data_IF_847913088574
#
_entry.id   IF_847913088574
#
_cell.length_a   1.000
_cell.length_b   1.000
_cell.length_c   1.000
_cell.angle_alpha   90.00
_cell.angle_beta   90.00
_cell.angle_gamma   90.00
#
_symmetry.space_group_name_H-M   'P 1'
#
loop_
_entity.id
_entity.type
_entity.pdbx_description
1 polymer ?
#
# COMPACT_ATOMS: atom_id res chain seq x y z
N UNK A 1 -27.98 12.39 -2.91
CA UNK A 1 -28.20 12.24 -1.13
C UNK A 1 -27.67 13.57 -0.41
N UNK A 2 -28.22 13.65 0.28
CA UNK A 2 -28.40 14.99 1.37
C UNK A 2 -27.40 14.25 2.49
N UNK A 3 -26.32 14.96 2.63
CA UNK A 3 -25.02 14.21 3.64
C UNK A 3 -25.58 14.91 4.96
N UNK A 4 -26.77 15.74 5.02
CA UNK A 4 -27.12 16.92 6.07
C UNK A 4 -28.09 16.10 6.75
N UNK A 5 -28.52 15.08 6.64
CA UNK A 5 -29.25 14.12 7.59
C UNK A 5 -28.47 13.46 8.69
N UNK A 6 -29.24 13.43 9.92
CA UNK A 6 -28.61 12.84 11.22
C UNK A 6 -28.63 11.71 11.24
N UNK A 7 -28.91 10.78 11.09
CA UNK A 7 -28.80 9.14 10.58
C UNK A 7 -27.71 9.10 9.59
N UNK A 8 -27.34 9.84 8.36
CA UNK A 8 -26.32 9.83 7.46
C UNK A 8 -25.06 10.18 8.04
N UNK A 9 -24.96 10.80 9.11
CA UNK A 9 -23.97 11.58 10.14
C UNK A 9 -23.21 10.43 11.18
N UNK A 10 -24.13 9.35 11.30
CA UNK A 10 -23.48 8.31 12.31
C UNK A 10 -22.79 7.46 11.64
N UNK A 11 -22.63 7.24 10.19
CA UNK A 11 -21.56 6.46 9.69
C UNK A 11 -20.31 6.89 9.08
N UNK A 12 -20.17 8.40 9.46
CA UNK A 12 -19.08 8.85 9.74
C UNK A 12 -18.05 8.63 10.72
N UNK A 13 -16.63 8.49 10.56
CA UNK A 13 -15.59 8.40 11.71
C UNK A 13 -15.05 9.51 12.25
N UNK A 14 -15.49 10.00 13.71
CA UNK A 14 -14.98 11.07 14.39
C UNK A 14 -13.85 11.66 14.53
N UNK A 15 -13.10 10.55 14.25
CA UNK A 15 -11.28 10.63 14.20
C UNK A 15 -10.96 11.37 12.84
N UNK A 16 -11.59 11.36 11.95
CA UNK A 16 -11.06 11.95 10.43
C UNK A 16 -12.18 13.27 9.88
N UNK A 17 -11.40 14.06 9.67
CA UNK A 17 -12.19 15.53 9.25
C UNK A 17 -12.78 15.19 8.15
N UNK A 18 -14.16 15.80 8.30
CA UNK A 18 -14.89 15.85 7.03
C UNK A 18 -14.72 17.47 6.32
N UNK A 19 -14.29 17.30 5.15
CA UNK A 19 -13.97 18.53 3.97
C UNK A 19 -15.16 19.00 3.50
N UNK A 20 -14.93 20.29 3.33
CA UNK A 20 -15.52 21.41 2.21
C UNK A 20 -14.83 21.33 1.08
N UNK A 21 -15.94 21.91 0.53
CA UNK A 21 -15.97 22.22 -0.97
C UNK A 21 -14.31 22.67 -1.58
N UNK A 22 -13.62 22.83 -1.62
CA UNK A 22 -12.71 23.28 -2.31
C UNK A 22 -11.19 22.91 -1.90
N UNK A 23 -11.13 21.54 -1.01
CA UNK A 23 -9.69 21.14 0.19
C UNK A 23 -9.42 20.01 -0.43
N UNK A 24 -8.20 19.73 -1.25
CA UNK A 24 -7.78 18.66 -1.51
C UNK A 24 -7.04 17.40 -0.58
N UNK A 25 -7.39 16.37 -0.83
CA UNK A 25 -7.44 15.67 -0.36
C UNK A 25 -6.56 14.17 -0.77
N UNK A 26 -5.76 13.45 0.05
CA UNK A 26 -4.76 12.45 -0.08
C UNK A 26 -5.04 11.27 0.72
N UNK A 27 -4.32 9.92 0.44
CA UNK A 27 -3.57 9.00 1.21
C UNK A 27 -3.31 9.68 2.24
N UNK A 28 -3.06 9.26 3.65
CA UNK A 28 -2.57 9.43 4.53
C UNK A 28 -2.02 8.53 5.17
N UNK A 29 -2.49 7.46 5.21
CA UNK A 29 -1.43 6.64 5.73
C UNK A 29 -2.19 6.38 7.40
N UNK A 30 -3.79 6.46 6.97
CA UNK A 30 -4.75 6.22 8.31
C UNK A 30 -4.03 6.98 9.40
N UNK A 31 -3.83 8.26 9.20
CA UNK A 31 -2.67 8.85 10.59
C UNK A 31 -3.66 9.14 11.78
N UNK A 32 -5.07 8.67 12.33
CA UNK A 32 -5.99 8.76 12.75
C UNK A 32 -5.65 7.46 13.54
N UNK A 33 -5.73 6.17 12.82
CA UNK A 33 -4.99 5.26 13.65
C UNK A 33 -3.69 4.62 13.80
N UNK A 34 -2.81 5.83 13.32
CA UNK A 34 -1.50 5.48 13.84
C UNK A 34 -0.94 6.80 15.23
N UNK A 35 -1.79 7.78 15.33
CA UNK A 35 -1.95 8.31 16.21
C UNK A 35 -2.66 7.80 17.85
N UNK A 36 -3.87 6.81 17.50
CA UNK A 36 -4.09 6.11 18.57
C UNK A 36 -3.41 4.91 19.08
N UNK A 37 -2.70 4.34 17.89
CA UNK A 37 -1.61 2.93 18.05
C UNK A 37 -0.41 3.70 18.86
N UNK A 38 0.32 4.86 18.49
CA UNK A 38 1.20 5.37 19.64
C UNK A 38 0.44 6.12 20.72
N UNK A 39 -0.36 6.11 21.20
CA UNK A 39 -1.14 6.88 22.42
C UNK A 39 -0.71 5.35 22.93
N UNK A 40 -1.56 4.37 22.44
CA UNK A 40 -2.10 3.08 23.56
C UNK A 40 -0.69 2.87 24.02
N UNK A 41 0.79 2.38 22.73
CA UNK A 41 1.79 1.62 23.03
C UNK A 41 2.55 3.07 23.99
N UNK A 42 2.08 4.69 24.10
CA UNK A 42 3.12 5.10 25.32
C UNK A 42 2.15 5.32 26.37
N UNK A 43 0.96 4.84 26.26
CA UNK A 43 0.48 4.49 27.70
C UNK A 43 0.61 3.42 28.53
N UNK A 44 1.40 2.54 27.69
CA UNK A 44 1.74 1.04 28.25
C UNK A 44 3.34 0.88 28.13
N UNK A 45 4.16 2.40 28.33
CA UNK A 45 5.31 2.78 28.28
C UNK A 45 5.96 1.34 27.48
N UNK A 46 5.97 1.26 26.23
CA UNK A 46 6.75 0.54 25.09
C UNK A 46 6.84 1.47 24.32
N UNK A 47 7.70 0.34 23.20
CA UNK A 47 7.38 1.30 21.71
C UNK A 47 6.16 0.78 20.95
N UNK A 48 6.01 1.59 19.51
CA UNK A 48 4.91 0.81 18.51
C UNK A 48 5.36 -0.23 17.83
N UNK A 49 4.67 -1.68 18.03
CA UNK A 49 4.80 -2.79 17.25
C UNK A 49 3.80 -2.45 16.28
N UNK A 50 4.68 -3.57 14.71
CA UNK A 50 3.67 -3.71 13.83
C UNK A 50 2.20 -4.03 13.94
N UNK A 51 1.79 -4.85 15.41
CA UNK A 51 0.53 -5.48 15.17
C UNK A 51 -0.39 -4.50 16.06
N UNK A 52 0.37 -3.28 16.41
CA UNK A 52 -0.74 -2.35 16.99
C UNK A 52 -1.22 -1.57 16.06
N UNK A 53 -0.64 -1.10 14.61
CA UNK A 53 -1.42 -0.43 13.62
C UNK A 53 -1.96 -1.36 12.37
N UNK A 54 -3.14 -1.16 11.85
CA UNK A 54 -3.46 -2.11 10.65
C UNK A 54 -4.42 -0.77 10.16
N UNK A 55 -3.55 -0.22 8.49
CA UNK A 55 -4.86 0.26 7.98
C UNK A 55 -5.31 0.00 7.31
N UNK A 56 -6.51 1.12 6.97
CA UNK A 56 -7.93 0.47 6.62
C UNK A 56 -7.86 -0.48 5.11
N UNK A 57 -7.14 0.15 4.13
CA UNK A 57 -6.99 -0.42 2.86
C UNK A 57 -5.79 -2.16 3.52
N UNK A 58 -5.44 -1.84 3.89
CA UNK A 58 -4.28 -3.39 4.64
C UNK A 58 -5.85 -4.51 5.58
N UNK A 59 -6.22 -3.37 5.97
CA UNK A 59 -7.65 -4.79 6.90
C UNK A 59 -8.70 -4.65 5.83
N UNK A 60 -9.01 -4.23 5.00
CA UNK A 60 -10.47 -4.45 3.79
C UNK A 60 -9.03 -5.37 2.88
N UNK A 61 -8.63 -5.53 2.56
CA UNK A 61 -7.92 -6.45 1.18
C UNK A 61 -7.91 -7.95 1.83
N UNK A 62 -8.75 -8.69 1.30
CA UNK A 62 -8.82 -10.46 1.95
C UNK A 62 -7.76 -10.60 0.96
N UNK A 63 -6.90 -9.98 0.32
CA UNK A 63 -5.66 -11.42 -0.16
C UNK A 63 -4.06 -10.69 0.69
N UNK A 64 -4.65 -9.75 1.20
CA UNK A 64 -3.43 -9.54 2.12
C UNK A 64 -2.09 -8.57 0.98
N UNK A 65 -2.51 -8.13 0.15
CA UNK A 65 -1.89 -8.03 -0.80
C UNK A 65 -1.12 -6.25 -0.47
N UNK A 66 -1.36 -5.57 0.54
CA UNK A 66 -0.92 -4.42 1.13
C UNK A 66 -0.47 -4.58 2.54
N UNK A 67 0.73 -4.44 2.93
CA UNK A 67 1.33 -4.47 3.78
C UNK A 67 2.04 -3.24 4.82
N UNK A 68 1.48 -3.08 5.72
CA UNK A 68 1.86 -1.48 6.29
C UNK A 68 3.00 -2.10 7.23
N UNK A 69 3.79 -1.18 7.60
CA UNK A 69 4.43 -1.27 8.97
C UNK A 69 6.03 -0.13 9.07
N UNK A 70 6.49 -0.26 10.29
CA UNK A 70 7.63 0.34 10.46
C UNK A 70 8.92 -0.19 9.72
N UNK A 71 9.04 0.61 8.43
CA UNK A 71 10.36 0.49 7.45
C UNK A 71 11.55 0.67 8.09
N UNK A 72 12.25 1.49 9.48
CA UNK A 72 12.91 1.61 10.31
C UNK A 72 13.26 0.05 10.99
N UNK A 73 12.61 -0.67 11.40
CA UNK A 73 12.46 -1.97 11.72
C UNK A 73 13.05 -3.13 11.13
N UNK A 74 13.94 -3.67 11.55
CA UNK A 74 14.61 -5.26 10.76
C UNK A 74 13.68 -6.03 10.84
N UNK A 75 12.92 -6.25 11.79
CA UNK A 75 11.79 -7.59 12.05
C UNK A 75 10.39 -6.97 11.75
N UNK A 76 10.32 -5.81 10.96
CA UNK A 76 8.94 -5.37 10.71
C UNK A 76 8.49 -6.16 9.62
N UNK A 77 7.06 -6.33 9.23
CA UNK A 77 6.72 -7.15 7.99
C UNK A 77 7.31 -6.43 6.23
N UNK A 78 7.17 -5.05 6.82
CA UNK A 78 7.48 -4.45 5.44
C UNK A 78 9.27 -4.58 5.17
N UNK A 79 9.93 -4.96 6.27
CA UNK A 79 11.40 -5.05 6.03
C UNK A 79 11.14 -6.13 5.18
N UNK A 80 10.73 -7.22 5.72
CA UNK A 80 10.75 -8.97 5.77
C UNK A 80 10.39 -9.27 3.81
N UNK A 81 8.76 -8.55 3.82
CA UNK A 81 8.73 -8.30 2.42
C UNK A 81 9.45 -8.02 1.61
N UNK A 82 10.70 -6.99 1.79
CA UNK A 82 11.43 -6.50 0.43
C UNK A 82 12.51 -7.17 0.79
N UNK A 83 13.18 -7.23 1.58
CA UNK A 83 14.06 -8.10 1.92
C UNK A 83 14.07 -10.03 1.50
N UNK A 84 12.65 -10.26 1.34
CA UNK A 84 12.62 -11.61 0.62
C UNK A 84 12.21 -11.55 -0.76
N UNK A 85 11.88 -10.63 -1.81
CA UNK A 85 11.53 -10.18 -3.46
C UNK A 85 12.24 -8.92 -3.63
N UNK A 86 13.71 -8.81 -3.77
CA UNK A 86 14.80 -8.01 -4.20
C UNK A 86 14.08 -7.77 -5.78
N UNK A 87 14.18 -8.92 -6.44
CA UNK A 87 14.18 -8.77 -8.01
C UNK A 87 12.89 -8.64 -8.46
N UNK A 88 11.51 -8.25 -7.64
CA UNK A 88 10.59 -8.19 -7.84
C UNK A 88 9.54 -6.65 -7.32
N UNK A 89 10.63 -6.11 -6.80
CA UNK A 89 10.08 -4.79 -5.87
C UNK A 89 10.72 -3.69 -7.11
N UNK A 90 10.13 -2.66 -7.10
CA UNK A 90 10.11 -1.27 -7.67
C UNK A 90 9.23 0.02 -7.09
N UNK A 91 8.96 0.97 -7.32
CA UNK A 91 8.85 1.88 -7.62
C UNK A 91 8.18 3.12 -8.70
N UNK A 92 6.99 3.70 -7.90
CA UNK A 92 6.11 4.08 -9.20
C UNK A 92 7.29 5.06 -9.81
N UNK A 93 7.71 5.58 -11.39
CA UNK A 93 8.59 6.44 -11.35
C UNK A 93 9.77 6.81 -11.09
N UNK A 94 10.45 5.93 -10.69
CA UNK A 94 12.00 5.92 -10.27
C UNK A 94 13.05 7.33 -10.70
N UNK A 95 13.09 7.55 -12.42
CA UNK A 95 13.31 8.10 -13.12
C UNK A 95 13.70 9.82 -12.58
N UNK A 96 12.13 9.94 -11.93
CA UNK A 96 11.87 11.49 -11.57
C UNK A 96 13.05 12.02 -9.71
N UNK A 97 13.36 10.35 -9.41
CA UNK A 97 13.78 10.32 -8.18
C UNK A 97 13.46 11.20 -7.37
N UNK A 98 11.83 10.86 -6.56
CA UNK A 98 10.93 11.50 -6.10
C UNK A 98 10.80 10.84 -4.58
N UNK A 99 11.81 9.53 -4.54
CA UNK A 99 12.09 8.37 -3.32
C UNK A 99 10.67 8.27 -2.69
N UNK A 100 9.78 7.85 -2.72
CA UNK A 100 8.34 7.44 -2.84
C UNK A 100 8.44 6.62 -1.40
N UNK A 101 7.99 6.44 -0.64
CA UNK A 101 7.19 5.79 0.96
C UNK A 101 6.55 4.50 0.17
N UNK A 102 5.88 4.20 -0.56
CA UNK A 102 5.47 3.09 -1.22
C UNK A 102 6.39 2.29 -2.41
N UNK A 103 6.39 0.76 -1.52
CA UNK A 103 7.07 0.17 -2.77
C UNK A 103 5.92 -1.07 -3.60
N UNK A 104 5.80 -1.27 -4.80
CA UNK A 104 5.05 -2.35 -5.33
C UNK A 104 5.87 -3.85 -5.79
N UNK A 105 5.17 -4.90 -5.94
CA UNK A 105 5.95 -6.01 -6.33
C UNK A 105 5.22 -6.17 -7.72
N UNK A 106 6.21 -6.76 -8.36
CA UNK A 106 5.89 -7.17 -10.04
C UNK A 106 4.89 -7.95 -10.01
N UNK A 107 3.71 -8.44 -10.86
CA UNK A 107 2.85 -9.27 -11.43
C UNK A 107 3.11 -10.33 -12.03
N UNK A 108 3.73 -11.36 -11.11
CA UNK A 108 4.14 -12.44 -12.12
C UNK A 108 2.74 -13.24 -12.55
N UNK A 109 2.70 -13.54 -13.55
CA UNK A 109 1.91 -14.22 -14.26
C UNK A 109 2.20 -15.37 -14.63
N UNK A 110 1.68 -16.70 -13.63
CA UNK A 110 1.94 -18.09 -14.75
C UNK A 110 1.04 -19.03 -15.95
N UNK A 111 2.42 -18.55 -16.60
CA UNK A 111 1.34 -18.96 -17.81
C UNK A 111 1.72 -20.63 -18.34
N UNK A 112 1.55 -21.68 -18.96
CA UNK A 112 2.08 -22.48 -19.73
C UNK A 112 2.76 -22.54 -21.11
N UNK A 113 3.33 -21.15 -21.35
CA UNK A 113 4.46 -20.92 -22.37
C UNK A 113 5.63 -21.04 -21.58
N UNK A 114 5.94 -22.51 -21.77
CA UNK A 114 7.53 -22.39 -20.69
C UNK A 114 8.51 -21.14 -21.65
N UNK A 115 9.03 -20.14 -20.52
CA UNK A 115 9.88 -19.07 -20.93
C UNK A 115 11.10 -19.25 -22.34
N UNK A 116 11.05 -19.26 -23.38
CA UNK A 116 12.21 -19.43 -24.14
C UNK A 116 13.24 -19.17 -23.86
N UNK A 117 14.34 -20.06 -23.45
CA UNK A 117 15.59 -19.45 -23.61
C UNK A 117 15.84 -18.92 -24.88
N UNK A 118 16.15 -17.65 -25.33
CA UNK A 118 16.38 -17.68 -26.62
C UNK A 118 16.70 -16.27 -26.90
N UNK A 119 18.10 -15.74 -26.90
CA UNK A 119 18.66 -15.17 -27.56
C UNK A 119 18.60 -14.93 -28.78
N UNK A 120 18.38 -14.23 -29.68
CA UNK A 120 18.03 -13.48 -30.77
C UNK A 120 17.49 -14.62 -32.03
N UNK A 121 16.13 -14.00 -32.81
CA UNK A 121 15.51 -14.21 -33.87
C UNK A 121 14.72 -13.57 -33.95
N UNK A 122 14.93 -12.12 -34.85
CA UNK A 122 13.65 -11.07 -35.23
C UNK A 122 12.34 -12.21 -36.34
N UNK A 123 11.17 -11.86 -35.41
CA UNK A 123 10.08 -12.31 -36.36
C UNK A 123 9.75 -10.99 -37.62
N UNK A 124 9.49 -11.60 -38.53
CA UNK A 124 9.04 -10.86 -39.57
C UNK A 124 7.80 -11.02 -39.74
N UNK A 125 7.08 -10.05 -39.61
CA UNK A 125 5.68 -9.74 -39.56
C UNK A 125 5.11 -10.23 -41.12
N UNK A 126 4.20 -11.36 -41.46
CA UNK A 126 3.41 -11.25 -42.45
C UNK A 126 1.91 -10.61 -42.04
N UNK A 127 1.46 -9.81 -42.87
CA UNK A 127 0.60 -8.89 -43.20
C UNK A 127 -0.53 -9.62 -43.29
N UNK A 128 -1.75 -9.36 -42.97
CA UNK A 128 -3.15 -9.58 -42.91
C UNK A 128 -3.86 -9.45 -44.19
N UNK A 129 -4.07 -10.37 -44.98
CA UNK A 129 -4.81 -9.88 -46.13
C UNK A 129 -5.68 -11.70 -46.49
#
# INVERSE_FOLDING_TARGET
>A
MMMNDDLTRMVLNPDVTVRSRGVIEKCSFCVQRLQEGKLKAKKESRPLADSDVKVACQQACPTNAITFGNANSHESAITMVRMDNPNRQFYSLEMLHVLPNVSYLAKVRNTDEMAHEGHGAEKKEGAHA
#
